data_IF_444294670706
#
_entry.id   IF_444294670706
#
_cell.length_a   1.000
_cell.length_b   1.000
_cell.length_c   1.000
_cell.angle_alpha   90.00
_cell.angle_beta   90.00
_cell.angle_gamma   90.00
#
_symmetry.space_group_name_H-M   'P 1'
#
loop_
_entity.id
_entity.type
_entity.pdbx_description
1 polymer ?
#
# COMPACT_ATOMS: atom_id res chain seq x y z
N UNK A 1 11.69 -27.78 -9.90
CA UNK A 1 12.33 -26.32 -9.27
C UNK A 1 11.80 -25.17 -9.86
N UNK A 2 10.90 -24.77 -8.53
CA UNK A 2 9.50 -23.81 -8.06
C UNK A 2 11.03 -22.66 -9.00
N UNK A 3 10.35 -22.07 -9.88
CA UNK A 3 10.81 -20.63 -10.33
C UNK A 3 9.88 -19.79 -9.38
N UNK A 4 11.03 -19.12 -8.43
CA UNK A 4 10.59 -18.30 -7.68
C UNK A 4 10.19 -16.88 -8.80
N UNK A 5 9.24 -16.17 -8.72
CA UNK A 5 9.54 -15.05 -9.62
C UNK A 5 10.34 -14.17 -9.20
N UNK A 6 11.60 -13.43 -10.22
CA UNK A 6 12.15 -12.01 -9.77
C UNK A 6 11.76 -11.04 -8.88
N UNK A 7 11.60 -10.75 -7.81
CA UNK A 7 10.60 -10.09 -6.88
C UNK A 7 10.79 -8.01 -7.81
N UNK A 8 9.74 -7.23 -7.78
CA UNK A 8 9.77 -6.30 -8.56
C UNK A 8 9.98 -5.33 -7.80
N UNK A 9 10.56 -3.62 -8.29
CA UNK A 9 10.47 -2.45 -7.05
C UNK A 9 9.51 -2.26 -6.63
N UNK A 10 8.86 -2.01 -4.59
CA UNK A 10 8.03 -2.44 -4.03
C UNK A 10 7.57 -3.37 -3.50
N UNK A 11 7.89 -4.73 -4.02
CA UNK A 11 7.81 -5.86 -3.55
C UNK A 11 7.66 -5.68 -1.95
N UNK A 12 6.74 -6.30 -0.97
CA UNK A 12 7.10 -6.57 0.43
C UNK A 12 7.13 -8.01 0.51
N UNK A 13 8.05 -8.11 1.55
CA UNK A 13 8.08 -9.45 2.34
C UNK A 13 8.25 -9.36 3.76
N UNK A 14 8.55 -10.35 4.66
CA UNK A 14 8.54 -10.74 5.83
C UNK A 14 10.01 -11.66 5.53
N UNK A 15 11.09 -11.57 6.28
CA UNK A 15 11.99 -12.13 6.58
C UNK A 15 12.25 -12.95 7.31
N UNK A 16 13.26 -14.11 7.14
CA UNK A 16 12.70 -15.31 8.29
C UNK A 16 13.01 -14.61 10.01
N UNK A 17 13.53 -13.47 10.21
CA UNK A 17 14.23 -12.39 11.29
C UNK A 17 12.95 -12.12 11.50
N UNK A 18 11.15 -11.84 10.93
CA UNK A 18 10.50 -11.02 11.26
C UNK A 18 10.40 -9.54 10.40
N UNK A 19 11.30 -9.26 10.06
CA UNK A 19 11.70 -7.78 9.76
C UNK A 19 10.87 -7.85 8.58
N UNK A 20 9.83 -6.59 8.01
CA UNK A 20 9.53 -6.13 7.30
C UNK A 20 10.14 -5.64 6.02
N UNK A 21 10.29 -6.11 4.68
CA UNK A 21 11.45 -5.72 3.82
C UNK A 21 11.03 -5.39 2.94
N UNK A 22 11.15 -4.05 1.70
CA UNK A 22 11.23 -3.84 0.94
C UNK A 22 11.79 -3.77 -0.55
N UNK A 23 11.81 -4.15 -1.56
CA UNK A 23 12.52 -4.35 -2.73
C UNK A 23 12.80 -2.66 -3.41
N UNK A 24 14.02 -2.64 -3.46
CA UNK A 24 14.36 -1.30 -3.97
C UNK A 24 14.88 -1.57 -5.51
N UNK A 25 14.56 -2.10 -5.98
CA UNK A 25 15.18 -2.47 -7.42
C UNK A 25 16.42 -3.46 -7.78
N UNK A 26 17.17 -3.19 -6.73
CA UNK A 26 18.73 -4.43 -6.54
C UNK A 26 18.30 -5.20 -5.26
N UNK A 27 18.24 -4.67 -4.19
CA UNK A 27 18.07 -5.29 -2.98
C UNK A 27 17.10 -5.21 -1.70
N UNK A 28 16.91 -6.13 -1.26
CA UNK A 28 15.85 -6.10 -0.37
C UNK A 28 16.53 -5.03 1.08
N UNK A 29 15.59 -4.11 1.55
CA UNK A 29 15.78 -2.74 2.22
C UNK A 29 14.84 -2.87 3.94
N UNK A 30 15.28 -2.92 4.64
CA UNK A 30 13.97 -3.05 5.64
C UNK A 30 13.73 -1.35 6.04
N UNK A 31 12.02 -1.69 5.99
CA UNK A 31 11.04 -0.60 6.14
C UNK A 31 10.59 -0.38 7.59
N UNK A 32 10.80 -1.61 8.43
CA UNK A 32 10.51 -1.36 9.42
C UNK A 32 10.86 -2.34 10.46
N UNK A 33 11.60 -2.74 12.04
CA UNK A 33 11.06 -3.82 13.05
C UNK A 33 10.05 -4.10 13.16
N UNK A 34 9.02 -5.04 13.13
CA UNK A 34 8.24 -5.15 13.67
C UNK A 34 8.38 -5.61 15.30
N UNK A 35 8.13 -5.25 16.34
CA UNK A 35 7.66 -5.42 17.75
C UNK A 35 8.21 -7.21 17.64
N UNK A 36 8.83 -7.15 18.67
CA UNK A 36 9.27 -8.93 19.02
C UNK A 36 7.70 -9.71 19.32
N UNK A 37 7.26 -8.91 20.46
CA UNK A 37 5.95 -9.68 20.77
C UNK A 37 4.98 -8.78 20.70
N UNK A 38 3.45 -9.11 20.68
CA UNK A 38 2.83 -7.84 19.99
C UNK A 38 1.59 -8.07 18.91
N UNK A 39 0.53 -7.56 18.89
CA UNK A 39 -0.12 -8.14 17.49
C UNK A 39 0.53 -7.23 16.54
N UNK A 40 0.49 -7.22 14.94
CA UNK A 40 0.65 -6.20 14.31
C UNK A 40 -1.05 -6.14 13.40
N UNK A 41 -0.65 -5.27 12.95
CA UNK A 41 -1.63 -4.51 12.44
C UNK A 41 -1.97 -4.26 11.35
N UNK A 42 -1.97 -4.49 9.91
CA UNK A 42 -1.91 -3.92 8.69
C UNK A 42 -3.06 -3.15 8.32
N UNK A 43 -3.32 -1.92 8.22
CA UNK A 43 -4.19 -1.33 7.84
C UNK A 43 -3.81 -0.40 6.67
N UNK A 44 -5.02 -1.10 5.80
CA UNK A 44 -5.34 -0.86 3.94
C UNK A 44 -5.56 0.81 4.12
N UNK A 45 -4.99 1.39 3.93
CA UNK A 45 -5.31 3.01 3.67
C UNK A 45 -5.90 2.60 2.14
N UNK A 46 -6.94 2.68 1.83
CA UNK A 46 -7.43 2.95 0.61
C UNK A 46 -7.18 4.36 0.40
N UNK A 47 -6.26 4.97 -0.22
CA UNK A 47 -6.26 5.56 -0.82
C UNK A 47 -7.49 6.38 -1.61
N UNK A 48 -8.51 6.89 -0.68
CA UNK A 48 -9.44 7.96 -1.44
C UNK A 48 -9.16 9.19 -2.17
N UNK A 49 -8.72 9.24 -3.48
CA UNK A 49 -8.54 10.13 -4.62
C UNK A 49 -9.81 10.67 -3.88
N UNK A 50 -9.39 11.82 -3.49
CA UNK A 50 -10.18 12.98 -3.04
C UNK A 50 -10.85 13.01 -4.28
N UNK A 51 -12.46 13.44 -4.25
CA UNK A 51 -13.09 13.60 -5.36
C UNK A 51 -12.99 14.91 -6.05
N UNK A 52 -12.93 15.03 -7.49
CA UNK A 52 -12.11 16.40 -7.82
C UNK A 52 -13.02 17.23 -7.02
N UNK A 53 -12.69 18.48 -6.38
CA UNK A 53 -13.42 19.02 -5.93
C UNK A 53 -13.57 20.36 -6.60
N UNK A 54 -14.58 20.06 -7.62
CA UNK A 54 -15.27 21.14 -8.41
C UNK A 54 -16.32 20.78 -9.87
N UNK A 55 -17.31 21.02 -8.47
CA UNK A 55 -19.05 21.82 -9.27
C UNK A 55 -19.44 22.44 -8.01
N UNK A 56 -19.02 23.30 -7.63
CA UNK A 56 -20.06 24.14 -6.87
C UNK A 56 -21.03 24.47 -7.24
N UNK A 57 -22.24 24.32 -7.75
CA UNK A 57 -23.61 24.52 -7.45
C UNK A 57 -24.66 24.71 -8.80
N UNK A 58 -25.18 23.70 -8.77
CA UNK A 58 -26.15 23.90 -9.47
C UNK A 58 -27.97 23.48 -8.53
N UNK A 59 -28.70 24.15 -8.23
CA UNK A 59 -29.79 23.83 -8.76
C UNK A 59 -30.80 25.41 -9.65
N UNK A 60 -32.45 25.05 -9.86
CA UNK A 60 -33.17 23.75 -10.51
C UNK A 60 -32.74 23.84 -12.38
N UNK A 61 -33.69 23.24 -12.88
CA UNK A 61 -35.18 23.54 -13.16
C UNK A 61 -35.67 22.70 -14.21
N UNK A 62 -36.66 21.30 -13.44
CA UNK A 62 -37.54 20.50 -14.60
C UNK A 62 -38.25 21.35 -15.73
N UNK A 63 -37.92 21.14 -16.70
CA UNK A 63 -38.26 21.58 -18.22
C UNK A 63 -39.13 20.59 -19.09
N UNK A 64 -40.43 20.49 -18.90
CA UNK A 64 -41.13 19.53 -20.09
C UNK A 64 -41.58 18.72 -20.15
#
# INVERSE_FOLDING_TARGET
MSDEPSPTIGDIRISPSGEVEHYDGTTWKRVRRLPEEGQVVFRSTTSLTPAPEGDTGRPPQEGT
#
